data_IF_033622707156
#
_entry.id   IF_033622707156
#
_cell.length_a   1.000
_cell.length_b   1.000
_cell.length_c   1.000
_cell.angle_alpha   90.00
_cell.angle_beta   90.00
_cell.angle_gamma   90.00
#
_symmetry.space_group_name_H-M   'P 1'
#
loop_
_entity.id
_entity.type
_entity.pdbx_description
1 polymer ?
#
# COMPACT_ATOMS: atom_id res chain seq x y z
N UNK A 1 -16.41 -23.67 23.34
CA UNK A 1 -15.03 -23.25 22.73
C UNK A 1 -13.53 -24.10 23.18
N UNK A 2 -12.89 -24.01 22.02
CA UNK A 2 -11.99 -25.47 22.51
C UNK A 2 -10.60 -24.96 22.75
N UNK A 3 -9.74 -25.79 23.56
CA UNK A 3 -8.43 -25.56 23.75
C UNK A 3 -7.49 -26.56 22.73
N UNK A 4 -6.46 -25.67 22.08
CA UNK A 4 -5.41 -26.00 21.65
C UNK A 4 -3.60 -25.73 22.04
N UNK A 5 -3.06 -26.97 22.00
CA UNK A 5 -2.18 -27.00 22.34
C UNK A 5 -0.76 -25.82 21.46
N UNK A 6 -0.01 -25.73 21.44
CA UNK A 6 1.01 -24.81 20.27
C UNK A 6 0.88 -25.59 19.20
N UNK A 7 0.77 -26.69 19.58
CA UNK A 7 1.37 -27.64 17.99
C UNK A 7 0.38 -27.15 17.12
N UNK A 8 -1.14 -27.39 17.74
CA UNK A 8 -2.43 -27.35 17.18
C UNK A 8 -2.29 -25.53 16.81
N UNK A 9 -2.60 -24.84 17.57
CA UNK A 9 -2.52 -23.36 17.20
C UNK A 9 -1.51 -22.73 16.37
N UNK A 10 -0.61 -23.44 15.92
CA UNK A 10 0.43 -23.45 14.85
C UNK A 10 -0.49 -23.75 13.90
N UNK A 11 -0.81 -24.86 13.11
CA UNK A 11 -1.87 -24.99 12.24
C UNK A 11 -2.61 -24.59 12.19
N UNK A 12 -3.51 -24.28 13.25
CA UNK A 12 -4.79 -23.29 12.84
C UNK A 12 -4.01 -22.36 12.58
N UNK A 13 -3.62 -21.62 12.55
CA UNK A 13 -2.69 -19.79 12.83
C UNK A 13 -2.11 -19.89 11.84
N UNK A 14 -1.55 -20.91 10.82
CA UNK A 14 -0.07 -20.30 10.06
C UNK A 14 0.77 -19.90 10.61
N UNK A 15 0.90 -19.59 12.30
CA UNK A 15 2.23 -18.53 12.93
C UNK A 15 3.00 -20.02 13.15
N UNK A 16 4.38 -19.49 13.26
CA UNK A 16 5.32 -20.56 14.18
C UNK A 16 5.25 -20.13 15.33
N UNK A 17 5.88 -21.22 16.79
CA UNK A 17 5.99 -21.67 17.73
C UNK A 17 6.15 -20.56 17.83
N UNK A 18 7.62 -19.50 17.42
CA UNK A 18 8.14 -18.71 17.83
C UNK A 18 7.66 -17.32 18.62
N UNK A 19 6.96 -17.17 17.59
CA UNK A 19 5.51 -16.38 17.22
C UNK A 19 4.55 -16.31 18.47
N UNK A 20 4.09 -17.65 18.41
CA UNK A 20 2.86 -17.70 19.39
C UNK A 20 3.03 -17.83 20.71
N UNK A 21 4.59 -18.01 21.29
CA UNK A 21 5.24 -17.95 22.85
C UNK A 21 5.96 -16.60 22.82
N UNK A 22 6.04 -15.94 21.94
CA UNK A 22 6.42 -14.00 21.61
C UNK A 22 4.78 -13.71 22.55
N UNK A 23 4.13 -13.91 21.82
CA UNK A 23 2.51 -13.42 21.72
C UNK A 23 2.17 -13.77 23.11
N UNK A 24 2.52 -14.60 23.35
CA UNK A 24 1.94 -15.02 25.11
C UNK A 24 2.93 -14.47 26.07
N UNK A 25 4.11 -14.34 25.60
CA UNK A 25 4.99 -13.24 26.60
C UNK A 25 4.80 -11.66 26.68
N UNK A 26 4.09 -11.12 25.64
CA UNK A 26 3.73 -9.84 25.70
C UNK A 26 2.31 -9.59 26.44
N UNK A 27 1.61 -10.77 26.43
CA UNK A 27 0.54 -10.86 27.13
C UNK A 27 -0.38 -10.64 26.07
N UNK A 28 -0.25 -10.73 24.88
CA UNK A 28 -1.22 -10.58 23.38
C UNK A 28 -2.38 -11.70 23.62
N UNK A 29 -2.22 -12.74 23.49
CA UNK A 29 -2.74 -14.10 23.92
C UNK A 29 -2.76 -14.42 25.61
N UNK A 30 -4.24 -14.84 25.92
CA UNK A 30 -4.10 -15.57 26.81
C UNK A 30 -3.81 -17.49 26.52
N UNK A 31 -2.96 -17.78 27.81
CA UNK A 31 -2.66 -19.33 27.72
C UNK A 31 -3.34 -19.55 29.25
N UNK A 32 -2.96 -21.11 29.45
CA UNK A 32 -3.34 -22.01 30.24
C UNK A 32 -2.18 -23.07 30.23
N UNK A 33 -1.78 -23.18 31.50
CA UNK A 33 -1.37 -24.21 31.59
C UNK A 33 -1.58 -25.70 32.05
N UNK A 34 -2.06 -26.91 31.10
CA UNK A 34 -2.63 -28.10 31.58
C UNK A 34 -2.04 -29.25 32.42
N UNK A 35 -2.51 -30.13 32.59
CA UNK A 35 -2.08 -31.22 33.75
C UNK A 35 -0.69 -31.64 33.33
N UNK A 36 -0.34 -31.82 32.09
CA UNK A 36 0.90 -31.99 31.85
C UNK A 36 2.11 -30.86 31.49
N UNK A 37 1.83 -29.73 31.79
CA UNK A 37 2.81 -28.78 31.71
C UNK A 37 2.68 -27.92 30.54
N UNK A 38 1.95 -28.25 29.04
CA UNK A 38 2.30 -27.83 27.94
C UNK A 38 1.29 -26.46 27.97
N UNK A 39 1.63 -25.68 27.29
CA UNK A 39 0.53 -23.94 26.83
C UNK A 39 -0.57 -24.57 26.06
N UNK A 40 -2.02 -24.12 26.48
CA UNK A 40 -2.50 -23.96 25.09
C UNK A 40 -3.61 -22.96 25.55
N UNK A 41 -3.76 -22.84 24.20
CA UNK A 41 -4.70 -21.01 24.26
C UNK A 41 -5.97 -21.27 23.25
N UNK A 42 -6.79 -20.50 23.99
CA UNK A 42 -8.57 -20.86 23.69
C UNK A 42 -8.48 -20.52 22.06
N UNK A 43 -9.57 -21.05 21.15
CA UNK A 43 -10.09 -20.60 20.07
C UNK A 43 -10.52 -19.60 19.67
N UNK A 44 -11.01 -18.97 20.78
CA UNK A 44 -11.41 -17.59 20.93
C UNK A 44 -10.25 -16.77 20.84
N UNK A 45 -9.22 -16.81 21.28
CA UNK A 45 -8.11 -15.69 21.85
C UNK A 45 -7.36 -16.15 20.19
N UNK A 46 -7.25 -17.43 19.57
CA UNK A 46 -6.42 -17.84 18.07
C UNK A 46 -7.35 -16.57 17.42
N UNK A 47 -8.81 -16.57 16.96
CA UNK A 47 -9.52 -16.03 16.15
C UNK A 47 -9.78 -14.78 16.56
N UNK A 48 -9.71 -14.14 17.64
CA UNK A 48 -9.43 -12.61 17.89
C UNK A 48 -8.37 -12.36 17.47
N UNK A 49 -6.68 -12.49 18.03
CA UNK A 49 -5.46 -12.60 17.45
C UNK A 49 -5.49 -12.57 15.98
N UNK A 50 -5.36 -13.48 15.65
CA UNK A 50 -5.09 -13.92 14.21
C UNK A 50 -6.04 -14.31 12.56
N UNK A 51 -7.20 -13.95 13.13
CA UNK A 51 -8.41 -13.90 12.25
C UNK A 51 -9.22 -15.37 12.10
N UNK A 52 -9.70 -15.31 10.94
CA UNK A 52 -9.80 -16.76 10.42
C UNK A 52 -9.12 -18.04 10.62
N UNK A 53 -9.08 -19.08 10.81
CA UNK A 53 -8.08 -20.20 11.21
C UNK A 53 -8.41 -21.54 9.98
N UNK A 54 -7.61 -21.26 10.04
CA UNK A 54 -7.15 -22.52 8.95
C UNK A 54 -7.51 -24.25 8.95
N UNK A 55 -8.66 -24.06 8.81
CA UNK A 55 -9.54 -25.72 9.37
C UNK A 55 -8.57 -26.97 8.89
N UNK A 56 -7.98 -26.70 7.95
CA UNK A 56 -6.73 -27.88 6.96
C UNK A 56 -5.72 -28.19 7.50
N UNK A 57 -5.39 -29.27 7.93
CA UNK A 57 -3.86 -29.91 8.30
C UNK A 57 -3.21 -30.04 6.90
N UNK A 58 -4.05 -29.38 5.53
CA UNK A 58 -2.99 -29.98 4.26
C UNK A 58 -3.85 -28.91 3.65
N UNK A 59 -3.21 -27.29 3.84
CA UNK A 59 -3.36 -26.59 2.74
C UNK A 59 -2.80 -26.77 1.46
N UNK A 60 -3.34 -27.49 0.46
CA UNK A 60 -2.80 -27.31 -1.01
C UNK A 60 -2.27 -26.46 -0.78
N UNK A 61 -0.55 -26.33 -1.09
CA UNK A 61 0.37 -25.35 -1.78
C UNK A 61 -0.30 -23.98 -1.93
N UNK A 62 -0.29 -22.79 -1.87
CA UNK A 62 -0.36 -22.30 -3.30
C UNK A 62 0.55 -22.13 -4.30
N UNK A 63 0.24 -23.24 -5.34
CA UNK A 63 0.33 -23.01 -6.62
C UNK A 63 0.25 -22.24 -7.34
N UNK A 64 0.52 -20.95 -6.46
CA UNK A 64 0.43 -19.49 -7.44
C UNK A 64 2.24 -20.18 -7.26
N UNK A 65 2.76 -20.61 -8.28
CA UNK A 65 3.98 -20.25 -8.68
C UNK A 65 4.44 -18.34 -8.22
N UNK A 66 5.46 -18.38 -7.48
CA UNK A 66 5.88 -16.90 -7.72
C UNK A 66 6.29 -16.36 -8.93
N UNK A 67 5.17 -15.89 -9.69
CA UNK A 67 5.35 -15.35 -11.09
C UNK A 67 7.44 -14.51 -10.65
N UNK A 68 7.70 -15.12 -11.88
CA UNK A 68 9.08 -14.57 -11.41
C UNK A 68 9.54 -13.71 -11.20
N UNK A 69 9.76 -13.47 -10.34
CA UNK A 69 9.83 -11.66 -9.47
C UNK A 69 10.67 -10.88 -10.55
N UNK A 70 11.24 -11.57 -11.45
CA UNK A 70 12.11 -10.61 -12.92
C UNK A 70 11.46 -10.21 -13.94
N UNK A 71 9.89 -10.63 -14.08
CA UNK A 71 8.75 -10.55 -14.94
C UNK A 71 8.00 -9.52 -14.14
N UNK A 72 7.99 -9.35 -13.09
CA UNK A 72 7.16 -8.24 -12.33
C UNK A 72 8.31 -7.04 -12.07
N UNK A 73 9.22 -7.11 -11.72
CA UNK A 73 10.39 -6.16 -11.90
C UNK A 73 10.48 -5.44 -12.91
N UNK A 74 10.79 -6.23 -14.27
CA UNK A 74 10.43 -4.94 -15.40
C UNK A 74 9.13 -4.94 -15.65
N UNK A 75 8.07 -5.03 -15.72
CA UNK A 75 6.53 -4.29 -15.86
C UNK A 75 6.55 -3.32 -14.76
N UNK A 76 7.11 -3.55 -13.25
CA UNK A 76 7.05 -2.01 -12.59
C UNK A 76 7.86 -1.41 -12.91
N UNK A 77 8.84 -1.81 -13.87
CA UNK A 77 10.06 -0.46 -14.01
C UNK A 77 9.65 0.34 -15.05
N UNK A 78 9.08 -0.22 -16.30
CA UNK A 78 8.46 0.38 -16.99
C UNK A 78 7.18 1.15 -16.85
N UNK A 79 6.33 0.62 -15.85
CA UNK A 79 5.09 1.74 -15.21
C UNK A 79 5.95 2.78 -14.06
N UNK A 80 7.04 2.87 -13.99
CA UNK A 80 7.12 3.83 -12.88
C UNK A 80 8.27 4.59 -13.86
N UNK A 81 8.51 4.19 -14.98
CA UNK A 81 8.83 5.24 -16.00
C UNK A 81 7.85 5.96 -16.88
N UNK A 82 6.64 5.11 -17.31
CA UNK A 82 5.67 5.90 -17.67
C UNK A 82 5.43 7.36 -16.20
N UNK A 83 4.80 6.34 -15.32
CA UNK A 83 4.41 7.74 -14.35
C UNK A 83 5.53 9.19 -14.28
N UNK A 84 6.86 8.73 -14.26
CA UNK A 84 7.90 9.42 -14.22
C UNK A 84 7.65 10.92 -14.98
N UNK A 85 7.12 10.24 -16.53
CA UNK A 85 7.17 10.84 -17.66
C UNK A 85 6.09 12.15 -17.49
N UNK A 86 4.48 11.02 -17.22
CA UNK A 86 3.21 12.08 -17.14
C UNK A 86 3.49 13.06 -16.33
N UNK A 87 3.96 13.13 -14.88
CA UNK A 87 4.52 13.96 -13.90
C UNK A 87 5.66 14.83 -14.41
N UNK A 88 6.40 14.53 -15.39
CA UNK A 88 7.27 15.50 -16.27
C UNK A 88 6.55 16.30 -17.11
N UNK A 89 5.17 15.86 -17.80
CA UNK A 89 4.47 16.51 -19.03
C UNK A 89 3.47 17.03 -17.82
N UNK A 90 3.37 17.03 -17.00
CA UNK A 90 1.95 17.46 -15.93
C UNK A 90 3.11 18.66 -15.66
N UNK A 91 4.16 18.69 -14.75
CA UNK A 91 4.87 19.60 -14.51
C UNK A 91 5.67 20.92 -15.69
N UNK A 92 5.44 20.80 -16.77
CA UNK A 92 6.07 21.17 -17.97
C UNK A 92 4.83 22.09 -18.55
N UNK A 93 3.57 20.96 -18.19
CA UNK A 93 2.19 22.43 -18.76
C UNK A 93 1.73 23.16 -17.52
N UNK A 94 1.85 22.83 -16.12
CA UNK A 94 2.08 23.72 -14.97
C UNK A 94 2.88 24.64 -15.04
N UNK A 95 4.28 24.33 -15.56
CA UNK A 95 5.55 25.88 -15.82
C UNK A 95 4.59 26.55 -16.66
N UNK A 96 4.40 26.41 -17.96
CA UNK A 96 3.74 27.24 -18.81
C UNK A 96 2.72 27.77 -18.56
N UNK A 97 1.40 27.52 -18.01
CA UNK A 97 0.48 27.90 -16.99
C UNK A 97 0.71 28.92 -16.51
N UNK A 98 1.93 28.94 -15.53
CA UNK A 98 2.50 29.75 -14.81
C UNK A 98 3.13 30.70 -15.23
N UNK A 99 3.86 30.27 -16.36
CA UNK A 99 4.31 31.55 -17.25
C UNK A 99 3.29 32.35 -17.82
N UNK A 100 3.10 33.24 -17.21
CA UNK A 100 2.11 34.60 -17.25
C UNK A 100 4.07 35.64 -18.17
N UNK A 101 3.99 35.49 -19.14
CA UNK A 101 4.39 36.84 -19.46
C UNK A 101 4.57 37.93 -18.77
N UNK A 102 5.65 38.52 -18.47
CA UNK A 102 5.52 40.10 -17.87
C UNK A 102 5.30 40.24 -19.19
N UNK A 103 3.88 41.50 -19.36
CA UNK A 103 3.65 42.39 -20.61
C UNK A 103 4.83 43.16 -21.13
N UNK A 104 5.85 42.49 -21.91
CA UNK A 104 6.81 43.76 -22.16
C UNK A 104 6.95 44.61 -22.03
N UNK A 105 7.32 45.80 -21.18
CA UNK A 105 7.37 47.33 -21.84
C UNK A 105 7.57 47.80 -23.06
N UNK A 106 6.71 47.49 -23.82
CA UNK A 106 6.94 47.37 -24.79
C UNK A 106 6.51 49.05 -25.24
N UNK A 107 7.17 50.38 -25.51
CA UNK A 107 6.62 51.94 -25.29
C UNK A 107 5.68 51.75 -26.81
N UNK A 108 4.35 51.78 -26.70
CA UNK A 108 3.35 52.27 -27.59
C UNK A 108 2.83 51.74 -28.23
N UNK A 109 1.92 50.24 -27.50
CA UNK A 109 0.74 49.51 -28.02
C UNK A 109 -0.06 50.98 -28.04
N UNK A 110 -0.40 51.50 -29.42
CA UNK A 110 -1.43 52.78 -29.57
C UNK A 110 -2.83 51.63 -29.07
N UNK A 111 -3.70 51.78 -27.64
CA UNK A 111 -4.94 51.33 -28.07
C UNK A 111 -5.65 51.10 -28.98
N UNK A 112 -6.23 50.08 -29.48
CA UNK A 112 -7.07 49.86 -30.65
C UNK A 112 -8.05 50.52 -30.47
N UNK A 113 -8.85 50.82 -29.52
CA UNK A 113 -10.06 51.88 -29.37
C UNK A 113 -9.84 53.52 -29.82
N UNK A 114 -8.43 54.02 -29.67
CA UNK A 114 -8.21 55.34 -29.81
C UNK A 114 -7.97 55.75 -31.59
N UNK A 115 -7.77 54.64 -32.32
CA UNK A 115 -7.69 54.65 -33.81
C UNK A 115 -9.05 54.66 -34.17
N UNK A 116 -10.38 54.79 -33.75
CA UNK A 116 -11.30 55.13 -33.67
C UNK A 116 -11.91 56.62 -33.66
N UNK A 117 -10.70 57.44 -32.72
CA UNK A 117 -11.67 58.44 -31.90
C UNK A 117 -11.25 59.70 -32.52
N UNK A 118 -10.38 60.00 -34.17
CA UNK A 118 -9.95 60.87 -34.65
C UNK A 118 -11.18 60.95 -35.81
N UNK A 119 -11.87 62.52 -35.66
CA UNK A 119 -12.65 62.89 -36.78
C UNK A 119 -11.90 63.15 -37.75
N UNK A 120 -12.26 62.52 -38.87
CA UNK A 120 -11.68 63.20 -40.47
C UNK A 120 -12.26 64.99 -40.34
N UNK A 121 -11.21 65.37 -40.66
CA UNK A 121 -11.54 67.24 -41.01
C UNK A 121 -10.05 67.17 -42.42
#
# INVERSE_FOLDING_TARGET
MAWHTVSQAQKLTQKSRRTLYRDMASGLVSYRTNGSGHREIETSELIRHYGELSIDGTASRPTVARPDVTQNEAVLLDEIRALRQEVAELKGMMLRLEHKPDPDLSPVSTKWWQRWRRPSK
#
